data_IF_428049967629
#
_entry.id   IF_428049967629
#
_cell.length_a   1.000
_cell.length_b   1.000
_cell.length_c   1.000
_cell.angle_alpha   90.00
_cell.angle_beta   90.00
_cell.angle_gamma   90.00
#
_symmetry.space_group_name_H-M   'P 1'
#
loop_
_entity.id
_entity.type
_entity.pdbx_description
1 polymer ?
#
# COMPACT_ATOMS: atom_id res chain seq x y z
N UNK A 1 -14.70 -1.20 12.63
CA UNK A 1 -15.40 -2.17 12.70
C UNK A 1 -14.40 -3.41 11.33
N UNK A 2 -14.29 -4.37 11.60
CA UNK A 2 -13.67 -5.56 10.16
C UNK A 2 -14.13 -6.40 10.03
N UNK A 3 -13.55 -6.87 8.82
CA UNK A 3 -14.48 -8.29 8.25
C UNK A 3 -14.17 -8.61 7.10
N UNK A 4 -14.39 -9.52 6.32
CA UNK A 4 -13.64 -10.47 4.91
C UNK A 4 -14.71 -10.46 3.59
N UNK A 5 -14.31 -10.08 2.74
CA UNK A 5 -15.10 -10.18 1.72
C UNK A 5 -14.14 -11.07 0.74
N UNK A 6 -14.52 -11.98 0.11
CA UNK A 6 -13.77 -12.97 -0.75
C UNK A 6 -12.04 -13.15 -0.05
N UNK A 7 -11.26 -12.63 -0.67
CA UNK A 7 -9.98 -12.06 -1.08
C UNK A 7 -9.54 -11.05 -0.31
N UNK A 8 -10.12 -10.29 -0.03
CA UNK A 8 -10.28 -9.06 1.04
C UNK A 8 -10.85 -8.84 2.07
N UNK A 9 -9.81 -8.03 2.76
CA UNK A 9 -10.12 -8.00 4.23
C UNK A 9 -10.60 -6.23 4.92
N UNK A 10 -10.82 -5.73 5.03
CA UNK A 10 -11.56 -4.66 5.49
C UNK A 10 -11.08 -4.19 7.05
N UNK A 11 -11.22 -2.81 7.51
CA UNK A 11 -11.38 -1.67 8.44
C UNK A 11 -11.74 -0.60 8.53
N UNK A 12 -12.66 -0.09 9.35
CA UNK A 12 -13.42 1.41 9.43
C UNK A 12 -13.39 1.59 10.78
N UNK A 13 -13.02 3.13 10.81
CA UNK A 13 -12.80 3.89 11.65
C UNK A 13 -13.93 3.43 12.69
N UNK A 14 -13.51 3.69 13.57
CA UNK A 14 -14.87 3.18 15.06
C UNK A 14 -15.37 4.85 15.08
N UNK A 15 -17.08 4.65 14.79
CA UNK A 15 -17.78 5.50 14.87
C UNK A 15 -18.40 6.29 14.02
N UNK A 16 -17.89 6.16 12.81
CA UNK A 16 -17.98 6.60 11.74
C UNK A 16 -18.78 5.73 10.40
N UNK A 17 -19.72 5.75 10.67
CA UNK A 17 -20.32 4.92 9.14
C UNK A 17 -19.72 4.65 7.92
N UNK A 18 -19.04 3.89 7.14
CA UNK A 18 -17.97 4.12 6.53
C UNK A 18 -18.75 2.52 5.25
N UNK A 19 -18.85 2.89 4.17
CA UNK A 19 -19.54 2.14 3.03
C UNK A 19 -18.08 1.69 2.00
N UNK A 20 -17.71 0.15 1.58
CA UNK A 20 -17.32 -0.15 0.50
C UNK A 20 -18.24 -0.93 -0.84
N UNK A 21 -18.92 -0.60 -2.02
CA UNK A 21 -19.67 -1.16 -2.94
C UNK A 21 -18.95 -0.87 -4.14
N UNK A 22 -19.24 -1.53 -4.76
CA UNK A 22 -19.10 -1.90 -6.26
C UNK A 22 -19.46 -0.50 -6.87
N UNK A 23 -19.14 0.03 -8.22
CA UNK A 23 -19.64 1.57 -8.53
C UNK A 23 -20.88 1.21 -8.96
N UNK A 24 -20.58 0.29 -9.67
CA UNK A 24 -22.39 -0.43 -10.77
C UNK A 24 -23.20 0.24 -9.51
N UNK A 25 -23.34 -0.22 -7.98
CA UNK A 25 -24.80 0.78 -7.15
C UNK A 25 -25.39 1.96 -7.42
N UNK A 26 -24.62 2.91 -7.82
CA UNK A 26 -24.76 4.53 -7.60
C UNK A 26 -25.45 4.54 -8.94
N UNK A 27 -26.57 3.91 -9.00
CA UNK A 27 -27.58 4.68 -10.08
C UNK A 27 -28.15 6.24 -10.17
N UNK A 28 -27.72 7.31 -8.84
CA UNK A 28 -27.81 8.30 -9.21
C UNK A 28 -26.77 9.35 -9.49
N UNK A 29 -25.65 8.57 -9.60
CA UNK A 29 -24.22 9.61 -10.43
C UNK A 29 -24.18 8.51 -11.39
N UNK A 30 -22.95 9.11 -12.36
CA UNK A 30 -22.59 8.45 -13.59
C UNK A 30 -21.34 7.50 -13.26
N UNK A 31 -21.77 5.81 -13.56
CA UNK A 31 -20.32 5.18 -12.72
C UNK A 31 -19.03 5.99 -13.18
N UNK A 32 -17.97 5.84 -12.68
CA UNK A 32 -16.60 5.53 -12.67
C UNK A 32 -16.07 4.73 -12.75
N UNK A 33 -15.91 4.13 -13.96
CA UNK A 33 -14.84 2.66 -14.07
C UNK A 33 -13.56 2.89 -14.87
N UNK A 34 -11.93 2.92 -14.72
CA UNK A 34 -10.97 3.06 -15.26
C UNK A 34 -11.06 1.68 -16.55
N UNK A 35 -11.10 0.78 -16.18
CA UNK A 35 -11.09 0.06 -17.11
C UNK A 35 -12.06 -1.65 -16.69
N UNK A 36 -12.36 -2.39 -17.71
CA UNK A 36 -13.41 -3.30 -17.61
C UNK A 36 -14.75 -2.50 -17.09
N UNK A 37 -15.53 -3.21 -16.19
CA UNK A 37 -17.15 -2.95 -15.68
C UNK A 37 -17.41 -2.75 -14.40
N UNK A 38 -16.13 -2.61 -13.65
CA UNK A 38 -16.54 -2.50 -12.24
C UNK A 38 -15.26 -2.02 -11.55
N UNK A 39 -15.89 -0.77 -10.88
CA UNK A 39 -14.47 -0.07 -9.29
C UNK A 39 -15.25 0.04 -7.91
N UNK A 40 -14.13 0.06 -7.46
CA UNK A 40 -14.63 0.13 -5.84
C UNK A 40 -14.82 1.26 -5.58
N UNK A 41 -15.65 1.63 -5.30
CA UNK A 41 -16.06 3.02 -4.60
C UNK A 41 -15.97 2.78 -2.75
N UNK A 42 -15.44 3.77 -1.95
CA UNK A 42 -15.35 3.61 -0.43
C UNK A 42 -15.61 5.04 -0.25
N UNK A 43 -16.75 5.07 0.33
CA UNK A 43 -17.60 6.75 0.85
C UNK A 43 -17.70 6.40 2.55
N UNK A 44 -18.03 7.51 3.06
CA UNK A 44 -18.13 7.68 4.58
C UNK A 44 -19.60 8.59 4.97
N UNK A 45 -20.02 8.49 5.96
CA UNK A 45 -21.01 9.64 6.26
C UNK A 45 -20.44 10.53 7.34
N UNK A 46 -18.86 11.32 6.62
CA UNK A 46 -18.41 12.25 6.87
C UNK A 46 -17.32 11.93 8.20
N UNK A 47 -16.06 12.13 7.69
CA UNK A 47 -14.77 11.79 9.09
C UNK A 47 -14.13 10.53 8.79
N UNK A 48 -14.62 9.27 7.70
CA UNK A 48 -14.46 8.03 7.85
C UNK A 48 -13.05 7.58 7.51
N UNK A 49 -12.50 6.64 7.92
CA UNK A 49 -11.31 6.33 7.50
C UNK A 49 -11.71 4.50 7.37
N UNK A 50 -11.23 4.50 5.53
CA UNK A 50 -11.27 2.81 5.80
C UNK A 50 -10.32 2.43 4.80
N UNK A 51 -10.01 1.30 5.42
CA UNK A 51 -8.51 0.11 4.61
C UNK A 51 -9.33 -0.80 3.71
N UNK A 52 -9.56 -1.12 3.04
CA UNK A 52 -9.66 -2.12 2.20
C UNK A 52 -7.86 -2.94 1.69
N UNK A 53 -7.75 -4.06 2.44
CA UNK A 53 -6.48 -4.81 1.89
C UNK A 53 -6.41 -6.23 1.60
N UNK A 54 -5.60 -7.00 1.20
CA UNK A 54 -5.06 -8.23 0.60
C UNK A 54 -3.87 -8.67 1.21
N UNK A 55 -3.27 -9.82 1.42
CA UNK A 55 -2.16 -10.07 2.22
C UNK A 55 -1.38 -10.78 0.95
N UNK A 56 -0.91 -10.53 0.34
CA UNK A 56 -0.09 -11.49 -0.83
C UNK A 56 1.36 -11.93 -0.49
N UNK A 57 1.60 -12.88 -0.93
CA UNK A 57 2.88 -13.96 -0.56
C UNK A 57 3.90 -13.26 -1.69
N UNK A 58 4.63 -13.04 -1.38
CA UNK A 58 6.26 -12.35 -1.75
C UNK A 58 7.58 -13.28 -1.43
N UNK A 59 8.33 -13.04 -2.51
CA UNK A 59 9.91 -13.62 -2.56
C UNK A 59 10.66 -12.47 -1.42
N UNK A 60 11.27 -12.74 -0.96
CA UNK A 60 12.35 -11.90 0.16
C UNK A 60 13.17 -11.41 -1.19
N UNK A 61 13.52 -10.28 -0.28
CA UNK A 61 14.66 -9.18 -1.21
C UNK A 61 14.15 -9.23 -2.60
N UNK A 62 13.15 -8.84 -3.14
CA UNK A 62 12.53 -8.93 -4.21
C UNK A 62 12.20 -7.39 -4.77
N UNK A 63 12.64 -6.46 -6.04
CA UNK A 63 11.90 -5.26 -6.14
C UNK A 63 10.97 -5.93 -6.85
N UNK A 64 9.76 -4.88 -6.01
CA UNK A 64 7.78 -4.40 -6.70
C UNK A 64 7.47 -3.36 -6.64
N UNK A 65 6.64 -2.93 -7.33
CA UNK A 65 5.91 -2.18 -7.64
C UNK A 65 4.10 -2.06 -7.29
N UNK A 66 3.89 -1.56 -6.38
CA UNK A 66 2.50 -1.35 -5.94
C UNK A 66 1.84 -0.48 -6.85
N UNK A 67 0.61 -0.42 -7.43
CA UNK A 67 0.35 0.38 -8.33
C UNK A 67 -1.43 0.27 -8.24
N UNK A 68 -2.07 1.37 -7.93
CA UNK A 68 -3.83 1.40 -8.48
C UNK A 68 -4.15 2.83 -9.47
N UNK A 69 -5.18 2.66 -9.83
CA UNK A 69 -6.21 3.86 -10.61
C UNK A 69 -6.58 4.48 -9.07
N UNK A 70 -6.44 5.56 -9.20
CA UNK A 70 -7.38 6.23 -8.12
C UNK A 70 -8.22 7.31 -8.57
N UNK A 71 -9.81 7.71 -8.25
CA UNK A 71 -10.20 8.90 -8.42
C UNK A 71 -10.51 9.54 -7.32
N UNK A 72 -10.50 10.87 -6.96
CA UNK A 72 -11.38 11.68 -5.80
C UNK A 72 -12.33 11.98 -6.73
N UNK A 73 -13.64 11.89 -5.69
CA UNK A 73 -14.97 12.14 -6.32
C UNK A 73 -15.51 13.24 -5.88
N UNK A 74 -15.90 14.23 -6.66
CA UNK A 74 -16.77 15.83 -5.88
C UNK A 74 -17.66 15.34 -6.66
N UNK A 75 -19.07 15.10 -6.28
CA UNK A 75 -20.23 14.50 -7.14
C UNK A 75 -20.95 15.96 -7.70
N UNK A 76 -20.44 16.84 -7.03
CA UNK A 76 -21.56 17.89 -7.46
C UNK A 76 -20.43 19.41 -7.82
N UNK A 77 -19.34 18.76 -8.43
CA UNK A 77 -17.73 19.92 -8.89
C UNK A 77 -18.19 21.13 -8.10
N UNK A 78 -18.60 21.20 -7.00
CA UNK A 78 -18.71 22.81 -5.70
C UNK A 78 -17.86 22.53 -4.40
N UNK A 79 -17.02 21.57 -5.12
CA UNK A 79 -15.57 21.72 -3.93
C UNK A 79 -16.20 21.26 -2.61
N UNK A 80 -16.98 20.40 -2.22
CA UNK A 80 -17.99 20.30 -1.32
C UNK A 80 -18.02 18.52 -1.17
N UNK A 81 -17.38 18.30 -2.43
CA UNK A 81 -17.13 16.52 -2.16
C UNK A 81 -15.55 16.07 -1.54
N UNK A 82 -14.67 15.00 -2.20
CA UNK A 82 -13.50 14.56 -1.40
C UNK A 82 -12.38 16.11 -2.02
N UNK A 83 -11.87 15.97 -1.21
CA UNK A 83 -10.53 16.97 -0.89
C UNK A 83 -10.98 18.51 -0.45
N UNK A 84 -12.31 18.39 -0.03
CA UNK A 84 -12.78 19.35 0.73
C UNK A 84 -12.31 19.83 2.27
N UNK A 85 -12.12 18.29 2.58
CA UNK A 85 -11.37 18.39 3.95
C UNK A 85 -9.74 18.23 3.77
N UNK A 86 -9.47 19.02 5.03
CA UNK A 86 -7.51 18.86 5.03
C UNK A 86 -6.84 17.86 4.84
N UNK A 87 -7.48 16.75 5.93
CA UNK A 87 -7.13 15.39 5.75
C UNK A 87 -7.62 14.78 4.95
N UNK A 88 -8.16 15.05 3.84
CA UNK A 88 -8.96 13.89 2.89
C UNK A 88 -7.25 12.96 2.08
N UNK A 89 -7.58 12.07 2.12
CA UNK A 89 -6.33 11.01 1.22
C UNK A 89 -7.05 9.69 0.88
N UNK A 90 -6.86 9.89 -0.20
CA UNK A 90 -6.93 8.00 -1.16
C UNK A 90 -5.86 7.87 -1.83
N UNK A 91 -5.26 6.44 -1.76
CA UNK A 91 -3.94 5.59 -1.96
C UNK A 91 -3.56 4.54 -1.51
N UNK A 92 -2.36 4.69 -1.67
CA UNK A 92 -2.18 2.68 -1.43
C UNK A 92 -1.21 3.06 -0.12
N UNK A 93 -1.42 2.19 0.39
CA UNK A 93 -0.45 1.85 2.09
C UNK A 93 -0.06 0.30 1.80
N UNK A 94 1.22 0.32 1.98
CA UNK A 94 1.93 -0.92 1.63
C UNK A 94 2.82 -1.48 2.74
N UNK A 95 2.26 -2.72 3.81
CA UNK A 95 3.16 -2.84 4.55
C UNK A 95 3.71 -4.40 4.67
N UNK A 96 5.43 -4.63 4.84
CA UNK A 96 5.86 -5.75 4.87
C UNK A 96 5.47 -6.63 6.19
N UNK A 97 5.20 -7.70 6.14
CA UNK A 97 4.85 -9.01 7.26
C UNK A 97 5.76 -9.79 7.12
N UNK A 98 6.15 -10.34 8.18
CA UNK A 98 7.16 -11.60 8.21
C UNK A 98 6.11 -12.96 8.12
N UNK A 99 6.56 -14.13 8.31
CA UNK A 99 6.00 -15.64 7.77
C UNK A 99 4.71 -15.30 9.12
N UNK A 100 5.23 -14.77 10.31
CA UNK A 100 3.86 -15.16 11.63
C UNK A 100 3.00 -13.98 11.17
N UNK A 101 2.63 -13.15 10.42
CA UNK A 101 2.24 -11.75 9.87
C UNK A 101 2.26 -10.80 10.99
N UNK A 102 3.57 -10.52 11.68
CA UNK A 102 3.80 -9.43 12.43
C UNK A 102 4.71 -8.18 11.08
N UNK A 103 4.62 -7.12 11.16
CA UNK A 103 4.71 -5.92 10.76
C UNK A 103 6.32 -5.75 10.99
N UNK A 104 6.92 -6.22 9.70
CA UNK A 104 8.22 -5.48 9.38
C UNK A 104 8.80 -3.84 8.91
N UNK A 105 7.72 -3.53 8.25
CA UNK A 105 7.81 -2.31 7.19
C UNK A 105 7.04 -1.91 7.05
N UNK A 106 6.55 -0.61 7.43
CA UNK A 106 5.57 0.55 6.91
C UNK A 106 6.11 1.27 5.98
N UNK A 107 5.70 1.30 4.64
CA UNK A 107 6.17 2.48 3.77
C UNK A 107 5.37 3.30 3.62
N UNK A 108 5.64 5.21 3.13
CA UNK A 108 5.42 5.89 3.37
C UNK A 108 4.04 5.99 2.55
N UNK A 109 2.73 6.10 2.82
CA UNK A 109 1.68 6.57 1.72
C UNK A 109 1.56 7.05 0.86
N UNK A 110 1.00 6.49 -0.74
CA UNK A 110 0.91 7.51 -1.59
C UNK A 110 -0.33 7.80 -1.88
N UNK A 111 -0.29 9.01 -2.41
CA UNK A 111 -2.12 8.99 -2.97
C UNK A 111 -2.59 10.29 -3.38
N UNK A 112 -3.70 10.48 -3.85
CA UNK A 112 -4.18 11.87 -3.83
C UNK A 112 -4.96 12.62 -2.35
N UNK A 113 -5.13 13.79 -2.43
CA UNK A 113 -5.52 14.75 -1.23
C UNK A 113 -6.85 15.42 -1.95
N UNK A 114 -7.13 15.53 -3.31
CA UNK A 114 -8.14 16.01 -3.93
C UNK A 114 -8.83 15.70 -5.02
N UNK A 115 -10.42 16.34 -4.85
CA UNK A 115 -10.68 15.40 -5.99
C UNK A 115 -10.23 15.63 -7.60
N UNK A 116 -10.29 15.02 -8.18
CA UNK A 116 -9.55 14.77 -9.61
C UNK A 116 -10.32 14.78 -10.81
N UNK A 117 -10.14 15.62 -11.55
CA UNK A 117 -10.93 15.07 -13.19
C UNK A 117 -11.46 13.97 -13.48
N UNK A 118 -10.01 12.98 -13.55
CA UNK A 118 -9.91 11.86 -13.84
C UNK A 118 -9.13 10.74 -13.04
N UNK A 119 -8.97 9.48 -13.08
CA UNK A 119 -8.05 8.23 -12.70
C UNK A 119 -7.22 8.66 -12.73
N UNK A 120 -6.06 9.14 -11.64
CA UNK A 120 -4.88 9.11 -11.40
C UNK A 120 -4.21 7.86 -10.98
N UNK A 121 -2.96 7.34 -11.81
CA UNK A 121 -2.62 6.38 -11.75
C UNK A 121 -1.58 6.40 -10.37
N UNK A 122 -1.29 6.15 -9.37
CA UNK A 122 -0.65 5.71 -8.09
C UNK A 122 0.10 4.44 -7.89
N UNK A 123 1.63 4.88 -7.58
CA UNK A 123 2.38 4.15 -7.78
C UNK A 123 3.62 4.09 -6.43
N UNK A 124 3.85 2.97 -6.07
CA UNK A 124 5.25 3.01 -5.19
C UNK A 124 6.18 1.46 -5.20
N UNK A 125 7.32 1.79 -5.70
CA UNK A 125 7.99 0.78 -5.81
C UNK A 125 9.10 0.77 -4.93
N UNK A 126 9.34 -0.31 -4.16
CA UNK A 126 9.67 -0.50 -3.03
C UNK A 126 11.17 -1.92 -3.34
N UNK A 127 11.66 -2.76 -2.54
CA UNK A 127 12.64 -3.69 -2.08
C UNK A 127 12.31 -4.52 -0.92
N UNK A 128 11.37 -5.99 -0.96
CA UNK A 128 11.31 -6.58 0.43
C UNK A 128 12.46 -6.56 0.62
N UNK A 129 12.29 -6.75 2.70
CA UNK A 129 13.62 -7.37 3.15
C UNK A 129 13.99 -8.74 3.24
N UNK A 130 14.74 -9.28 3.48
CA UNK A 130 15.00 -10.89 3.89
C UNK A 130 13.97 -11.53 4.54
N UNK A 131 13.37 -10.51 5.22
CA UNK A 131 12.50 -11.36 6.31
C UNK A 131 11.00 -11.32 5.78
N UNK A 132 10.77 -10.61 5.01
CA UNK A 132 9.38 -10.21 4.39
C UNK A 132 9.00 -11.75 3.76
N UNK A 133 7.66 -12.12 4.01
CA UNK A 133 6.73 -13.21 3.54
C UNK A 133 5.89 -12.67 2.82
N UNK A 134 4.97 -11.84 2.99
CA UNK A 134 3.91 -11.08 2.54
C UNK A 134 4.09 -9.60 2.91
N UNK A 135 3.06 -9.28 1.53
CA UNK A 135 2.78 -7.73 1.76
C UNK A 135 1.62 -7.78 1.94
N UNK A 136 0.67 -6.36 2.89
CA UNK A 136 -0.04 -6.06 2.93
C UNK A 136 -0.53 -5.15 2.13
N UNK A 137 -1.12 -5.01 1.08
CA UNK A 137 -1.75 -4.44 -0.12
C UNK A 137 -2.90 -3.53 0.51
N UNK A 138 -2.84 -3.02 0.80
CA UNK A 138 -4.10 -1.38 0.86
C UNK A 138 -4.24 -0.38 0.48
N UNK A 139 -5.45 -0.49 -0.02
CA UNK A 139 -6.43 0.91 -0.78
C UNK A 139 -6.75 1.69 0.52
N UNK A 140 -6.75 2.74 1.15
CA UNK A 140 -6.77 3.37 2.04
C UNK A 140 -7.18 4.58 1.67
N UNK A 141 -8.78 4.52 2.30
CA UNK A 141 -9.30 6.39 1.99
C UNK A 141 -9.09 6.58 3.66
N UNK A 142 -9.75 8.40 3.32
CA UNK A 142 -10.04 9.01 4.60
C UNK A 142 -10.49 10.10 4.01
N UNK A 143 -11.97 10.09 4.42
CA UNK A 143 -13.19 11.15 3.41
C UNK A 143 -13.47 12.12 4.71
N UNK A 144 -13.93 13.05 4.64
CA UNK A 144 -14.48 14.16 5.71
C UNK A 144 -15.78 14.69 5.16
N UNK A 145 -16.04 14.24 3.07
CA UNK A 145 -17.68 14.43 3.04
C UNK A 145 -18.20 13.51 3.49
N UNK A 146 -20.17 13.34 3.58
CA UNK A 146 -20.92 12.82 3.57
C UNK A 146 -21.06 11.72 1.73
N UNK A 147 -21.30 10.47 1.59
CA UNK A 147 -20.89 9.67 0.68
C UNK A 147 -22.34 10.48 -0.38
N UNK A 148 -23.15 11.70 -0.10
CA UNK A 148 -23.72 12.25 -1.49
C UNK A 148 -22.83 13.28 -1.90
N UNK A 149 -21.82 13.88 -1.44
CA UNK A 149 -21.09 14.73 -1.69
C UNK A 149 -19.63 14.19 -2.46
N UNK A 150 -19.51 12.97 -2.14
CA UNK A 150 -17.93 12.84 -2.69
C UNK A 150 -17.34 10.94 -2.26
N UNK A 151 -16.50 11.15 -3.16
CA UNK A 151 -16.15 9.23 -2.66
C UNK A 151 -14.68 9.33 -3.37
N UNK A 152 -14.11 8.10 -3.07
CA UNK A 152 -12.94 7.66 -2.97
C UNK A 152 -13.01 6.33 -4.45
N UNK A 153 -12.67 6.64 -5.44
CA UNK A 153 -12.96 5.13 -6.25
C UNK A 153 -11.53 4.93 -6.93
N UNK A 154 -11.25 3.32 -6.64
CA UNK A 154 -10.30 2.64 -6.66
C UNK A 154 -10.46 1.28 -8.06
N UNK A 155 -9.51 1.73 -8.94
CA UNK A 155 -9.39 0.48 -9.95
C UNK A 155 -8.09 0.33 -10.27
N UNK A 156 -8.09 -1.68 -11.17
CA UNK A 156 -7.07 -2.14 -11.68
C UNK A 156 -5.70 -1.83 -11.06
N UNK A 157 -6.32 -2.47 -9.33
CA UNK A 157 -5.17 -2.13 -8.13
C UNK A 157 -4.01 -3.45 -9.10
N UNK A 158 -2.73 -3.13 -8.65
CA UNK A 158 -1.67 -4.32 -8.77
C UNK A 158 -0.66 -4.25 -8.31
N UNK A 159 0.20 -5.29 -7.91
CA UNK A 159 1.83 -5.74 -7.90
C UNK A 159 2.08 -6.65 -8.36
N UNK A 160 3.41 -5.82 -8.71
CA UNK A 160 4.40 -6.58 -9.97
C UNK A 160 5.66 -6.55 -9.69
N UNK A 161 5.85 -7.55 -9.51
CA UNK A 161 7.65 -7.91 -9.37
C UNK A 161 8.07 -6.86 -10.72
N UNK A 162 9.03 -6.30 -10.53
CA UNK A 162 10.10 -5.55 -11.16
C UNK A 162 11.43 -5.60 -11.41
N UNK A 163 11.86 -5.56 -12.75
CA UNK A 163 13.38 -6.11 -12.60
C UNK A 163 14.01 -5.35 -12.15
N UNK A 164 15.40 -5.36 -11.11
CA UNK A 164 16.18 -4.66 -10.90
C UNK A 164 17.17 -4.74 -11.72
N UNK A 165 17.59 -3.03 -11.85
CA UNK A 165 18.84 -3.12 -12.70
C UNK A 165 19.76 -3.82 -12.52
N UNK A 166 20.25 -4.85 -13.37
CA UNK A 166 21.40 -5.65 -13.46
C UNK A 166 22.52 -4.51 -13.25
N UNK A 167 23.19 -4.67 -12.69
CA UNK A 167 24.99 -4.36 -12.87
C UNK A 167 25.21 -5.32 -13.16
N UNK A 168 25.85 -5.04 -14.65
CA UNK A 168 26.32 -5.53 -15.55
C UNK A 168 27.70 -5.63 -14.68
N UNK A 169 28.58 -6.57 -13.92
CA UNK A 169 29.66 -6.28 -13.49
C UNK A 169 30.56 -7.63 -14.23
N UNK A 170 31.18 -7.94 -15.16
CA UNK A 170 31.94 -8.73 -15.28
C UNK A 170 32.93 -7.65 -16.38
N UNK A 171 33.87 -7.87 -16.04
CA UNK A 171 35.51 -7.39 -17.19
C UNK A 171 35.53 -8.55 -18.54
N UNK A 172 36.30 -7.80 -19.76
CA UNK A 172 36.99 -8.56 -20.19
C UNK A 172 35.85 -9.65 -21.08
N UNK A 173 35.90 -9.37 -22.67
CA UNK A 173 36.66 -9.43 -23.68
C UNK A 173 36.39 -9.19 -24.98
N UNK A 174 37.17 -8.24 -25.70
CA UNK A 174 37.25 -8.05 -27.16
C UNK A 174 36.21 -7.54 -27.76
N UNK A 175 37.00 -6.28 -28.88
CA UNK A 175 36.40 -5.81 -29.82
C UNK A 175 35.28 -6.47 -30.80
N UNK A 176 34.34 -6.20 -31.48
CA UNK A 176 34.17 -6.33 -32.50
C UNK A 176 32.69 -5.05 -32.56
N UNK A 177 32.97 -3.72 -33.11
CA UNK A 177 31.93 -2.80 -33.81
C UNK A 177 30.44 -3.87 -34.19
N UNK A 178 29.66 -3.61 -34.32
CA UNK A 178 28.36 -3.80 -34.85
C UNK A 178 27.33 -2.64 -35.22
N UNK A 179 27.83 -1.51 -35.94
CA UNK A 179 26.58 -0.60 -35.81
C UNK A 179 24.95 -1.21 -35.90
N UNK A 180 24.15 -0.43 -35.14
CA UNK A 180 22.62 -0.93 -35.03
C UNK A 180 22.19 0.44 -35.17
N UNK A 181 22.06 1.00 -36.22
CA UNK A 181 21.23 1.73 -36.58
C UNK A 181 19.46 1.91 -36.31
N UNK A 182 18.74 2.56 -34.90
CA UNK A 182 17.47 2.73 -34.85
C UNK A 182 17.03 4.12 -35.38
N UNK A 183 16.01 4.46 -36.08
CA UNK A 183 15.48 5.72 -36.35
C UNK A 183 14.89 6.56 -35.37
N UNK A 184 15.19 7.81 -34.64
CA UNK A 184 14.08 8.71 -34.00
C UNK A 184 14.04 8.49 -32.50
N UNK A 185 15.25 8.36 -31.64
CA UNK A 185 14.66 8.93 -30.63
C UNK A 185 15.63 10.44 -30.19
N UNK A 186 14.74 11.73 -29.67
CA UNK A 186 15.81 12.31 -29.38
C UNK A 186 16.45 12.04 -27.81
N UNK A 187 17.78 12.29 -27.65
CA UNK A 187 18.67 12.26 -26.70
C UNK A 187 18.44 13.34 -25.90
N UNK A 188 18.00 13.34 -24.00
CA UNK A 188 18.75 14.10 -23.24
C UNK A 188 20.19 13.89 -23.16
N UNK A 189 20.78 15.31 -23.30
CA UNK A 189 22.26 15.39 -22.91
C UNK A 189 22.01 15.25 -21.43
N UNK A 190 22.87 14.95 -20.57
CA UNK A 190 23.76 15.31 -19.35
C UNK A 190 25.07 15.21 -19.04
N UNK A 191 25.53 16.65 -18.68
CA UNK A 191 26.93 17.08 -19.36
C UNK A 191 27.64 15.82 -18.08
N UNK A 192 28.62 15.16 -18.24
CA UNK A 192 29.95 14.56 -17.17
C UNK A 192 31.02 15.70 -17.54
N UNK A 193 31.13 16.15 -15.98
CA UNK A 193 32.09 16.81 -15.39
C UNK A 193 33.03 15.53 -14.32
N UNK A 194 33.86 14.91 -14.29
CA UNK A 194 34.90 14.59 -13.03
C UNK A 194 34.96 14.49 -11.61
N UNK A 195 34.62 13.84 -10.64
CA UNK A 195 36.02 13.57 -9.92
C UNK A 195 35.65 12.39 -9.10
N UNK A 196 37.38 11.62 -9.34
CA UNK A 196 37.47 10.79 -8.50
C UNK A 196 37.64 10.77 -7.03
N UNK A 197 37.43 9.85 -6.09
CA UNK A 197 38.30 9.60 -4.83
C UNK A 197 37.62 8.42 -4.21
N UNK A 198 37.34 7.23 -4.06
CA UNK A 198 38.53 6.52 -3.41
C UNK A 198 38.24 6.00 -2.04
N UNK A 199 37.67 5.56 -1.92
CA UNK A 199 37.48 4.62 -0.73
C UNK A 199 37.06 3.16 -0.78
N UNK A 200 37.66 2.00 -0.31
CA UNK A 200 36.90 0.92 0.20
C UNK A 200 36.11 1.01 1.45
N UNK A 201 35.33 0.49 2.10
CA UNK A 201 35.21 -0.13 2.97
C UNK A 201 34.00 -1.87 2.59
N UNK A 202 34.35 -2.56 2.43
CA UNK A 202 33.97 -3.90 3.42
C UNK A 202 32.31 -4.43 4.00
N UNK A 203 32.21 -5.80 3.11
CA UNK A 203 31.14 -6.43 3.94
C UNK A 203 30.25 -6.63 4.76
N UNK A 204 29.02 -5.87 5.17
CA UNK A 204 28.51 -6.94 6.48
C UNK A 204 29.12 -7.40 7.15
N UNK A 205 28.87 -7.37 8.64
CA UNK A 205 29.46 -8.28 9.67
C UNK A 205 28.40 -9.27 9.98
N UNK A 206 28.38 -10.58 10.17
CA UNK A 206 27.61 -11.51 10.71
C UNK A 206 27.28 -11.37 12.11
N UNK A 207 25.93 -11.38 12.47
CA UNK A 207 26.02 -11.51 14.57
C UNK A 207 25.72 -12.91 14.91
N UNK A 208 27.23 -13.11 15.48
CA UNK A 208 27.09 -14.86 15.96
C UNK A 208 26.45 -15.08 16.74
N UNK A 209 26.18 -16.37 17.09
CA UNK A 209 25.26 -17.01 18.00
C UNK A 209 26.42 -16.99 19.31
N UNK A 210 24.94 -16.59 20.55
CA UNK A 210 25.14 -17.05 22.24
C UNK A 210 24.51 -17.17 22.58
N UNK A 211 24.08 -18.86 23.03
CA UNK A 211 22.66 -19.14 24.04
C UNK A 211 23.45 -19.10 25.70
N UNK A 212 22.62 -18.77 26.35
CA UNK A 212 22.13 -19.01 28.04
C UNK A 212 20.81 -19.36 28.30
N UNK A 213 20.24 -20.43 28.45
CA UNK A 213 19.84 -20.99 29.68
C UNK A 213 19.11 -20.12 30.47
N UNK A 214 17.96 -21.82 30.92
CA UNK A 214 16.69 -21.62 31.44
C UNK A 214 16.66 -21.09 33.19
N UNK A 215 15.52 -20.48 33.78
CA UNK A 215 15.44 -21.42 34.93
C UNK A 215 13.59 -21.22 35.23
N UNK A 216 13.04 -22.09 35.04
CA UNK A 216 11.54 -21.90 35.55
C UNK A 216 10.85 -21.75 37.16
N UNK A 217 9.73 -22.28 37.76
CA UNK A 217 9.24 -20.95 38.69
C UNK A 217 9.25 -21.81 40.08
N UNK A 218 7.98 -20.80 40.41
CA UNK A 218 7.50 -21.77 41.39
C UNK A 218 6.03 -21.13 41.53
N UNK A 219 4.87 -22.29 41.98
CA UNK A 219 3.59 -22.23 41.83
C UNK A 219 3.35 -21.64 43.23
N UNK A 220 1.93 -21.38 43.34
CA UNK A 220 0.88 -21.71 44.76
C UNK A 220 -0.53 -21.04 44.13
N UNK A 221 -1.07 -21.94 44.10
CA UNK A 221 -3.16 -21.71 43.81
C UNK A 221 -3.52 -20.70 45.19
N UNK A 222 -4.79 -21.22 45.10
CA UNK A 222 -5.98 -20.52 44.81
C UNK A 222 -6.92 -20.07 45.67
N UNK A 223 -8.06 -19.02 45.36
CA UNK A 223 -9.03 -18.37 45.95
C UNK A 223 -10.28 -18.02 45.08
N UNK A 224 -11.44 -18.70 45.63
CA UNK A 224 -12.63 -18.36 44.72
C UNK A 224 -13.59 -17.00 44.93
N UNK A 225 -14.13 -16.48 44.43
CA UNK A 225 -15.45 -16.09 45.01
C UNK A 225 -16.39 -15.13 44.12
N UNK A 226 -17.45 -15.35 43.50
CA UNK A 226 -18.93 -14.39 43.70
C UNK A 226 -19.19 -13.78 42.61
N UNK A 227 -19.66 -14.35 41.59
CA UNK A 227 -21.37 -14.02 41.02
C UNK A 227 -21.90 -13.03 42.36
N UNK A 228 -22.18 -11.54 41.96
CA UNK A 228 -23.78 -12.08 41.48
C UNK A 228 -24.30 -11.24 40.41
N UNK A 229 -25.85 -11.85 40.63
CA UNK A 229 -26.80 -11.28 39.49
C UNK A 229 -27.57 -9.90 39.75
N UNK A 230 -28.28 -9.14 39.12
CA UNK A 230 -29.50 -8.47 39.12
C UNK A 230 -30.08 -8.12 38.22
N UNK A 231 -31.38 -8.47 37.87
CA UNK A 231 -32.14 -8.19 36.92
C UNK A 231 -33.05 -6.67 36.85
N UNK A 232 -33.46 -6.75 35.75
CA UNK A 232 -34.38 -5.65 35.45
C UNK A 232 -34.63 -4.11 35.53
N UNK A 233 -34.21 -3.62 35.16
CA UNK A 233 -35.85 -2.45 34.70
C UNK A 233 -35.38 -2.02 33.48
#
# INVERSE_FOLDING_TARGET
>A
MSGTRGPWQFAFSPQVACYIYPESIYTWRKPRVFRGKEAISQVTDGGGEIRLFQEVAVNPCAALCAAVWVLGLDVAGNGQGFGAAPDDFAGLEIEELDPAGRLLVRHPPVGIRKATADFQRISLQFSTRPETARIRFTLRSKIGCVWQHGAAIFDDAALVQIESARKTSDKDVDGSSSNVTFPGQRTCRVPRSLARQGRRDRCCPRPRRGAAKRRGPPSAGPLAGMLPTNSLH
#
